data_IF_199744527045
#
_entry.id   IF_199744527045
#
_cell.length_a   1.000
_cell.length_b   1.000
_cell.length_c   1.000
_cell.angle_alpha   90.00
_cell.angle_beta   90.00
_cell.angle_gamma   90.00
#
_symmetry.space_group_name_H-M   'P 1'
#
loop_
_entity.id
_entity.type
_entity.pdbx_description
1 polymer ?
#
# COMPACT_ATOMS: atom_id res chain seq x y z
N UNK A 1 -26.93 -48.66 26.91
CA UNK A 1 -26.41 -47.58 26.04
C UNK A 1 -25.51 -47.33 25.00
N UNK A 2 -25.57 -47.28 23.86
CA UNK A 2 -24.40 -47.74 22.81
C UNK A 2 -23.91 -45.85 22.43
N UNK A 3 -23.09 -45.72 22.66
CA UNK A 3 -22.99 -44.15 21.79
C UNK A 3 -21.83 -44.08 21.05
N UNK A 4 -22.30 -44.60 19.63
CA UNK A 4 -21.64 -44.20 18.47
C UNK A 4 -21.24 -42.88 18.26
N UNK A 5 -20.15 -41.99 18.02
CA UNK A 5 -19.76 -41.05 17.24
C UNK A 5 -18.65 -41.05 16.79
N UNK A 6 -18.60 -41.00 15.21
CA UNK A 6 -17.93 -41.02 14.08
C UNK A 6 -17.14 -39.50 14.02
N UNK A 7 -15.95 -39.75 12.82
CA UNK A 7 -15.75 -38.89 12.42
C UNK A 7 -14.12 -38.06 12.43
N UNK A 8 -12.88 -38.76 12.60
CA UNK A 8 -12.32 -37.20 12.19
C UNK A 8 -10.84 -37.80 10.62
N UNK A 9 -11.47 -37.37 9.54
CA UNK A 9 -10.75 -37.28 8.50
C UNK A 9 -9.28 -36.88 8.31
N UNK A 10 -8.53 -37.67 8.51
CA UNK A 10 -6.79 -37.40 8.82
C UNK A 10 -6.58 -37.31 6.84
N UNK A 11 -6.66 -36.02 6.23
CA UNK A 11 -6.23 -36.09 5.28
C UNK A 11 -4.91 -35.70 4.96
N UNK A 12 -4.45 -37.00 4.28
CA UNK A 12 -2.86 -37.14 3.27
C UNK A 12 -2.98 -35.90 2.57
N UNK A 13 -1.81 -35.72 2.44
CA UNK A 13 -0.76 -34.66 1.93
C UNK A 13 0.63 -35.06 1.73
N UNK A 14 0.91 -35.61 0.37
CA UNK A 14 1.85 -35.82 0.22
C UNK A 14 2.43 -34.40 -0.43
N UNK A 15 3.71 -33.89 0.31
CA UNK A 15 4.24 -32.43 -0.45
C UNK A 15 5.43 -33.08 -1.92
N UNK A 16 5.39 -32.93 -2.74
CA UNK A 16 6.25 -33.24 -4.07
C UNK A 16 7.08 -32.58 -4.08
N UNK A 17 8.45 -32.22 -3.52
CA UNK A 17 9.48 -31.11 -3.83
C UNK A 17 9.96 -31.69 -5.49
N UNK A 18 9.78 -30.47 -6.13
CA UNK A 18 10.20 -30.53 -7.15
C UNK A 18 11.54 -29.39 -7.65
N UNK A 19 12.59 -30.19 -7.45
CA UNK A 19 13.85 -29.21 -7.75
C UNK A 19 13.86 -29.01 -9.69
N UNK A 20 13.92 -28.29 -9.81
CA UNK A 20 14.92 -27.83 -11.24
C UNK A 20 15.37 -26.94 -11.37
N UNK A 21 16.80 -27.44 -11.46
CA UNK A 21 18.53 -26.94 -12.66
C UNK A 21 18.65 -26.21 -12.99
N UNK A 22 19.59 -25.35 -13.19
CA UNK A 22 20.04 -24.38 -13.72
C UNK A 22 20.49 -24.45 -15.27
N UNK A 23 20.59 -23.06 -15.53
CA UNK A 23 21.53 -23.17 -16.68
C UNK A 23 21.06 -22.98 -18.14
N UNK A 24 20.81 -21.66 -19.05
CA UNK A 24 21.41 -20.92 -20.31
C UNK A 24 21.58 -19.95 -20.54
N UNK A 25 22.62 -18.97 -20.48
CA UNK A 25 22.75 -17.76 -20.80
C UNK A 25 22.98 -18.02 -22.69
N UNK A 26 22.32 -17.52 -23.40
CA UNK A 26 23.32 -16.08 -24.37
C UNK A 26 22.27 -14.95 -24.63
N UNK A 27 23.30 -13.71 -23.86
CA UNK A 27 23.52 -12.26 -24.75
C UNK A 27 22.71 -12.22 -26.22
N UNK A 28 21.63 -11.02 -25.99
CA UNK A 28 22.11 -10.14 -27.49
C UNK A 28 22.15 -8.70 -27.32
N UNK A 29 22.41 -8.27 -28.10
CA UNK A 29 22.86 -6.37 -27.62
C UNK A 29 21.96 -5.59 -27.70
N UNK A 30 22.85 -4.29 -27.11
CA UNK A 30 21.76 -3.23 -27.57
C UNK A 30 20.31 -2.57 -28.48
N UNK A 31 20.13 -2.00 -27.08
CA UNK A 31 19.01 -0.57 -27.32
C UNK A 31 19.29 -0.07 -26.41
N UNK A 32 20.04 1.46 -26.92
CA UNK A 32 20.57 2.35 -25.72
C UNK A 32 19.05 3.15 -25.66
N UNK A 33 18.62 3.07 -24.80
CA UNK A 33 17.05 3.79 -24.93
C UNK A 33 17.03 3.94 -23.09
N UNK A 34 17.13 4.97 -23.19
CA UNK A 34 17.11 6.10 -21.53
C UNK A 34 16.13 5.57 -20.60
N UNK A 35 16.56 4.66 -19.80
CA UNK A 35 15.44 3.89 -18.64
C UNK A 35 15.82 5.11 -18.01
N UNK A 36 16.13 5.99 -17.53
CA UNK A 36 16.15 7.31 -16.29
C UNK A 36 15.25 7.98 -16.77
N UNK A 37 14.38 8.77 -17.63
CA UNK A 37 13.20 9.06 -17.88
C UNK A 37 12.53 8.46 -17.15
N UNK A 38 11.58 7.23 -17.20
CA UNK A 38 10.63 6.40 -16.66
C UNK A 38 10.48 6.40 -15.29
N UNK A 39 11.62 6.60 -14.43
CA UNK A 39 11.95 6.58 -12.98
C UNK A 39 11.20 7.58 -12.06
N UNK A 40 11.69 8.82 -12.97
CA UNK A 40 11.73 10.25 -12.71
C UNK A 40 10.12 10.49 -12.40
N UNK A 41 9.51 9.96 -13.60
CA UNK A 41 8.01 10.73 -13.84
C UNK A 41 6.98 9.89 -12.76
N UNK A 42 7.08 8.34 -12.34
CA UNK A 42 6.72 7.58 -11.71
C UNK A 42 6.78 7.97 -9.81
N UNK A 43 8.68 8.48 -9.65
CA UNK A 43 8.70 9.20 -8.06
C UNK A 43 7.52 10.27 -8.41
N UNK A 44 7.73 11.54 -9.22
CA UNK A 44 7.03 12.84 -9.28
C UNK A 44 5.05 12.50 -8.72
N UNK A 45 4.82 11.40 -9.53
CA UNK A 45 2.95 10.95 -9.13
C UNK A 45 2.63 10.93 -7.75
N UNK A 46 3.95 9.91 -7.43
CA UNK A 46 3.45 9.30 -6.20
C UNK A 46 4.02 10.68 -4.77
N UNK A 47 4.78 11.58 -5.33
CA UNK A 47 4.84 12.71 -4.50
C UNK A 47 3.89 13.45 -4.52
N UNK A 48 3.50 13.61 -5.64
CA UNK A 48 2.19 14.70 -5.90
C UNK A 48 0.80 13.68 -5.16
N UNK A 49 0.54 12.91 -5.07
CA UNK A 49 -0.26 11.99 -4.49
C UNK A 49 -0.23 11.79 -2.69
N UNK A 50 1.26 12.22 -2.40
CA UNK A 50 1.74 12.49 -0.81
C UNK A 50 0.89 13.68 -0.73
N UNK A 51 1.39 15.01 -1.40
CA UNK A 51 0.95 15.97 -0.96
C UNK A 51 -0.30 16.52 -0.99
N UNK A 52 -0.97 16.33 -1.75
CA UNK A 52 -2.35 15.85 -2.06
C UNK A 52 -3.36 14.91 -0.66
N UNK A 53 -2.19 13.89 -0.42
CA UNK A 53 -3.09 12.78 0.90
C UNK A 53 -2.68 13.92 1.91
N UNK A 54 -1.59 14.29 2.36
CA UNK A 54 -1.19 15.26 3.54
C UNK A 54 -1.82 16.68 3.57
N UNK A 55 -2.64 16.86 2.83
CA UNK A 55 -2.99 18.60 2.49
C UNK A 55 -3.65 18.80 4.24
N UNK A 56 -4.13 18.37 5.02
CA UNK A 56 -5.07 18.30 5.94
C UNK A 56 -6.55 17.99 5.40
N UNK A 57 -6.83 17.73 4.71
CA UNK A 57 -7.94 17.07 4.07
C UNK A 57 -8.30 15.88 4.40
N UNK A 58 -7.45 14.86 4.73
CA UNK A 58 -7.55 13.11 5.13
C UNK A 58 -6.68 13.15 6.19
N UNK A 59 -5.50 13.76 5.72
CA UNK A 59 -4.31 13.52 6.69
C UNK A 59 -3.67 14.74 6.84
N UNK A 60 -3.52 14.71 8.30
CA UNK A 60 -2.51 16.38 8.64
C UNK A 60 -1.21 15.66 8.73
N UNK A 61 -0.19 16.20 8.13
CA UNK A 61 1.50 15.33 8.27
C UNK A 61 1.87 16.12 9.65
N UNK A 62 2.53 15.30 10.69
CA UNK A 62 2.86 15.57 11.84
C UNK A 62 4.36 15.31 12.08
N UNK A 63 4.90 17.08 11.06
CA UNK A 63 6.85 17.09 11.20
C UNK A 63 7.59 16.69 12.72
N UNK A 64 6.78 16.65 13.36
CA UNK A 64 7.51 16.39 15.03
C UNK A 64 7.52 15.27 15.13
N UNK A 65 6.54 13.86 14.74
CA UNK A 65 6.88 12.70 14.87
C UNK A 65 7.45 11.95 13.33
N UNK A 66 7.61 12.73 12.39
CA UNK A 66 8.12 11.72 11.32
C UNK A 66 10.06 12.16 11.67
N UNK A 67 10.57 10.89 11.11
CA UNK A 67 12.04 10.73 11.60
C UNK A 67 12.61 9.87 10.35
N UNK A 68 13.22 10.76 9.67
CA UNK A 68 14.18 10.20 8.18
C UNK A 68 13.20 10.04 7.11
N UNK A 69 12.97 8.17 6.74
CA UNK A 69 12.42 8.17 5.62
C UNK A 69 10.55 7.58 6.16
N UNK A 70 10.01 7.79 7.45
CA UNK A 70 9.10 7.57 8.19
C UNK A 70 8.66 9.07 8.57
N UNK A 71 7.30 8.79 7.80
CA UNK A 71 6.18 9.73 7.79
C UNK A 71 5.10 9.45 9.00
N UNK A 72 4.89 10.43 9.94
CA UNK A 72 3.47 10.14 10.57
C UNK A 72 2.02 11.30 10.37
N UNK A 73 1.10 10.78 10.41
CA UNK A 73 0.47 11.69 9.84
C UNK A 73 -1.35 11.15 11.08
N UNK A 74 -1.74 12.58 11.06
CA UNK A 74 -3.55 12.35 12.11
C UNK A 74 -4.44 11.69 10.88
N UNK A 75 -4.83 11.07 10.82
CA UNK A 75 -6.66 11.29 10.43
C UNK A 75 -7.21 12.10 10.54
N UNK A 76 -8.24 13.12 9.39
CA UNK A 76 -8.79 13.81 9.81
C UNK A 76 -10.52 13.58 9.97
N UNK A 77 -10.42 12.60 9.16
CA UNK A 77 -12.01 11.77 8.94
C UNK A 77 -12.51 11.00 10.70
N UNK A 78 -10.84 10.58 11.26
CA UNK A 78 -11.60 10.00 12.39
C UNK A 78 -11.94 10.76 13.07
N UNK A 79 -13.33 10.47 14.46
CA UNK A 79 -14.04 11.51 15.44
C UNK A 79 -12.67 12.20 16.37
N UNK A 80 -12.99 13.01 16.43
CA UNK A 80 -11.76 14.37 17.06
C UNK A 80 -11.14 13.59 18.89
N UNK A 81 -12.32 12.46 19.25
CA UNK A 81 -11.91 11.72 20.51
C UNK A 81 -11.34 10.87 20.33
N UNK A 82 -11.15 10.16 18.78
CA UNK A 82 -10.38 9.08 18.61
C UNK A 82 -9.50 9.26 17.46
N UNK A 83 -8.88 10.80 17.00
CA UNK A 83 -8.18 10.59 16.25
C UNK A 83 -6.80 10.09 16.14
N UNK A 84 -6.74 9.42 15.04
CA UNK A 84 -5.57 8.39 14.79
C UNK A 84 -4.39 8.71 13.99
N UNK A 85 -3.18 8.48 15.17
CA UNK A 85 -1.56 8.70 14.26
C UNK A 85 -1.51 7.61 13.34
N UNK A 86 -1.34 7.98 11.81
CA UNK A 86 -1.10 6.64 11.49
C UNK A 86 0.19 7.12 10.57
N UNK A 87 0.75 6.11 10.98
CA UNK A 87 2.21 5.83 10.37
C UNK A 87 2.41 5.10 8.72
N UNK A 88 3.43 5.88 7.89
CA UNK A 88 3.97 5.70 6.51
C UNK A 88 5.32 5.67 6.42
N UNK A 89 5.49 5.73 5.25
CA UNK A 89 6.99 5.86 5.03
C UNK A 89 6.46 6.99 3.67
N UNK A 90 7.84 7.65 2.77
CA UNK A 90 7.58 9.02 2.02
C UNK A 90 7.32 8.35 1.07
N UNK A 91 7.42 7.28 0.41
CA UNK A 91 7.40 7.06 -0.95
C UNK A 91 6.00 6.03 -1.15
N UNK A 92 5.40 5.43 -0.09
CA UNK A 92 4.20 4.55 -0.04
C UNK A 92 3.10 5.20 0.38
N UNK A 93 2.25 5.57 0.23
CA UNK A 93 0.75 5.88 0.57
C UNK A 93 -0.33 4.64 1.49
N UNK A 94 -0.11 3.46 0.79
CA UNK A 94 -1.15 2.00 1.01
C UNK A 94 -1.23 2.02 2.35
N UNK A 95 -0.29 2.76 3.38
CA UNK A 95 -0.86 2.39 4.97
C UNK A 95 -1.82 3.27 5.11
N UNK A 96 -1.57 4.70 4.83
CA UNK A 96 -3.09 5.61 4.80
C UNK A 96 -4.52 5.22 4.19
N UNK A 97 -4.02 4.85 3.08
CA UNK A 97 -5.47 4.01 2.08
C UNK A 97 -5.65 3.40 3.08
N UNK A 98 -5.22 2.24 3.31
CA UNK A 98 -5.73 1.00 3.87
C UNK A 98 -6.26 1.50 5.34
N UNK A 99 -5.95 2.39 6.25
CA UNK A 99 -6.71 2.97 7.21
C UNK A 99 -7.87 3.17 6.82
N UNK A 100 -8.05 4.21 6.01
CA UNK A 100 -9.02 5.19 5.52
C UNK A 100 -10.34 3.93 5.46
N UNK A 101 -9.71 3.09 4.25
CA UNK A 101 -10.84 1.93 3.58
C UNK A 101 -11.11 1.32 5.24
N UNK A 102 -10.07 0.60 6.18
CA UNK A 102 -11.15 -0.11 7.38
C UNK A 102 -11.66 0.41 8.09
N UNK A 103 -11.56 2.10 8.57
CA UNK A 103 -11.97 2.84 9.12
C UNK A 103 -13.23 3.62 8.75
N UNK A 104 -13.36 3.81 7.57
CA UNK A 104 -14.51 5.00 6.86
C UNK A 104 -14.98 4.18 5.65
N UNK A 105 -14.50 3.42 5.53
CA UNK A 105 -15.21 2.28 4.36
C UNK A 105 -14.96 2.93 3.29
N UNK A 106 -15.43 1.93 2.06
CA UNK A 106 -14.99 1.66 0.66
C UNK A 106 -15.26 3.41 0.31
N UNK A 107 -16.60 3.98 0.21
CA UNK A 107 -16.55 5.01 -0.15
C UNK A 107 -15.86 6.22 0.19
N UNK A 108 -15.27 6.43 1.68
CA UNK A 108 -14.63 7.12 1.97
C UNK A 108 -13.00 7.03 1.20
N UNK A 109 -12.86 5.94 0.25
CA UNK A 109 -11.50 5.84 -0.70
C UNK A 109 -12.32 6.70 -1.89
N UNK A 110 -13.25 6.77 -2.16
CA UNK A 110 -13.52 6.84 -4.07
C UNK A 110 -14.05 8.69 -3.64
N UNK A 111 -14.55 8.83 -2.92
CA UNK A 111 -13.75 10.52 -2.43
C UNK A 111 -12.84 11.06 -2.95
N UNK A 112 -12.14 10.19 -2.16
CA UNK A 112 -10.24 10.54 -1.74
C UNK A 112 -9.71 10.36 -3.63
N UNK A 113 -10.41 9.49 -3.98
CA UNK A 113 -9.94 9.37 -5.39
C UNK A 113 -10.24 10.47 -6.41
N UNK A 114 -11.17 10.96 -6.63
CA UNK A 114 -11.94 12.20 -6.96
C UNK A 114 -11.20 12.97 -6.78
N UNK A 115 -10.85 13.20 -5.09
CA UNK A 115 -10.70 14.72 -4.67
C UNK A 115 -9.29 14.66 -5.52
N UNK A 116 -8.42 13.27 -5.19
CA UNK A 116 -7.34 13.51 -6.23
C UNK A 116 -7.11 13.55 -7.40
N UNK A 117 -8.01 13.13 -8.43
CA UNK A 117 -8.06 13.38 -9.93
C UNK A 117 -8.34 15.24 -9.79
N UNK A 118 -9.53 15.77 -9.43
CA UNK A 118 -9.68 17.10 -9.39
C UNK A 118 -8.33 18.27 -8.99
N UNK A 119 -7.27 17.58 -8.22
CA UNK A 119 -6.17 18.43 -7.50
C UNK A 119 -5.20 18.04 -8.23
N UNK A 120 -5.13 17.01 -9.46
CA UNK A 120 -4.46 16.62 -10.22
C UNK A 120 -4.72 17.33 -11.91
N UNK A 121 -5.45 17.84 -12.08
CA UNK A 121 -5.83 18.77 -13.18
C UNK A 121 -5.71 20.46 -13.22
N UNK A 122 -5.84 20.85 -11.78
CA UNK A 122 -5.78 22.61 -11.65
C UNK A 122 -4.30 23.14 -10.67
#
# INVERSE_FOLDING_TARGET
>A
MMDDIEDDSNISVSASVSDNNETHEPLSPLSSSSTADIAAAASESSRQLRLILLDGTYFKHLPEESSGNKITALCMKCPKDMMTKVKGCNNCTSNFLSHLKRKHGQQCIEEYKTYVKKKREN
#
